data_IF_584116742057
#
_entry.id   IF_584116742057
#
_cell.length_a   1.000
_cell.length_b   1.000
_cell.length_c   1.000
_cell.angle_alpha   90.00
_cell.angle_beta   90.00
_cell.angle_gamma   90.00
#
_symmetry.space_group_name_H-M   'P 1'
#
loop_
_entity.id
_entity.type
_entity.pdbx_description
1 polymer ?
#
# COMPACT_ATOMS: atom_id res chain seq x y z
N UNK A 1 -29.10 27.51 14.48
CA UNK A 1 -28.54 26.84 13.45
C UNK A 1 -26.97 26.54 13.52
N UNK A 2 -26.63 25.66 13.99
CA UNK A 2 -24.70 25.56 13.96
C UNK A 2 -24.44 24.83 13.05
N UNK A 3 -23.83 25.11 11.66
CA UNK A 3 -22.96 24.58 11.11
C UNK A 3 -22.18 23.94 11.68
N UNK A 4 -22.42 22.54 11.28
CA UNK A 4 -21.35 21.67 11.80
C UNK A 4 -20.39 21.55 10.65
N UNK A 5 -18.96 22.74 10.95
CA UNK A 5 -18.04 21.90 10.01
C UNK A 5 -17.45 20.66 10.50
N UNK A 6 -17.71 20.27 9.63
CA UNK A 6 -16.96 18.61 9.49
C UNK A 6 -15.70 18.80 9.67
N UNK A 7 -14.80 19.08 10.11
CA UNK A 7 -13.33 18.40 10.03
C UNK A 7 -12.86 16.97 9.43
N UNK A 8 -12.95 17.21 7.86
CA UNK A 8 -12.70 16.09 6.97
C UNK A 8 -11.39 16.22 7.05
N UNK A 9 -10.35 16.44 7.73
CA UNK A 9 -9.05 16.34 7.67
C UNK A 9 -8.89 15.50 8.63
N UNK A 10 -8.44 13.99 8.37
CA UNK A 10 -6.89 13.55 8.70
C UNK A 10 -7.27 11.85 9.59
N UNK A 11 -8.10 11.55 8.31
CA UNK A 11 -8.29 9.99 9.46
C UNK A 11 -8.62 9.14 8.32
N UNK A 12 -7.58 9.00 7.27
CA UNK A 12 -7.08 8.47 6.58
C UNK A 12 -5.97 7.26 6.78
N UNK A 13 -6.63 6.22 6.75
CA UNK A 13 -5.64 5.12 7.57
C UNK A 13 -4.84 4.54 6.93
N UNK A 14 -5.44 4.52 5.45
CA UNK A 14 -4.55 3.40 4.61
C UNK A 14 -4.78 3.87 2.91
N UNK A 15 -3.86 4.64 1.80
CA UNK A 15 -4.12 4.80 0.50
C UNK A 15 -4.78 3.79 -0.22
N UNK A 16 -5.14 3.42 -1.46
CA UNK A 16 -5.19 2.69 -2.68
C UNK A 16 -3.70 2.76 -3.24
N UNK A 17 -3.03 2.20 -3.38
CA UNK A 17 -1.92 1.82 -4.36
C UNK A 17 -1.34 3.10 -5.47
N UNK A 18 -3.28 3.08 -6.21
CA UNK A 18 -3.66 4.11 -7.26
C UNK A 18 -3.44 6.12 -6.76
N UNK A 19 -4.03 5.64 -5.97
CA UNK A 19 -4.10 7.12 -5.23
C UNK A 19 -3.01 7.58 -4.51
N UNK A 20 -2.20 7.00 -4.01
CA UNK A 20 -0.96 7.32 -3.37
C UNK A 20 0.28 7.76 -4.57
N UNK A 21 0.06 6.83 -5.60
CA UNK A 21 0.98 7.10 -6.66
C UNK A 21 0.75 8.63 -7.48
N UNK A 22 -0.45 8.67 -7.37
CA UNK A 22 -1.14 9.81 -8.50
C UNK A 22 -0.58 10.92 -7.31
N UNK A 23 -1.42 10.64 -6.15
CA UNK A 23 -1.55 12.54 -5.37
C UNK A 23 0.75 12.37 -4.84
N UNK A 24 1.55 11.64 -4.20
CA UNK A 24 2.90 11.67 -4.40
C UNK A 24 3.50 11.87 -5.68
N UNK A 25 3.38 11.78 -7.06
CA UNK A 25 3.35 12.15 -8.15
C UNK A 25 3.45 13.62 -8.58
N UNK A 26 2.02 13.90 -8.14
CA UNK A 26 1.54 15.69 -8.01
C UNK A 26 2.35 16.46 -7.11
N UNK A 27 2.80 15.73 -6.06
CA UNK A 27 3.62 16.55 -5.43
C UNK A 27 5.24 16.81 -5.89
N UNK A 28 5.59 15.48 -6.00
CA UNK A 28 7.18 15.43 -6.57
C UNK A 28 7.28 16.15 -7.93
N UNK A 29 6.40 16.91 -8.63
CA UNK A 29 6.18 17.09 -10.26
C UNK A 29 6.57 15.78 -10.97
N UNK A 30 6.29 14.75 -11.26
CA UNK A 30 6.90 13.24 -11.79
C UNK A 30 5.79 12.78 -12.38
N UNK A 31 5.61 12.04 -13.40
CA UNK A 31 4.81 10.74 -14.11
C UNK A 31 4.64 9.76 -12.76
N UNK A 32 3.38 9.42 -12.65
CA UNK A 32 2.70 8.50 -11.89
C UNK A 32 3.18 7.18 -11.86
N UNK A 33 4.02 7.03 -12.80
CA UNK A 33 4.55 5.58 -13.41
C UNK A 33 5.61 5.52 -12.48
N UNK A 34 6.88 6.92 -12.50
CA UNK A 34 7.62 6.61 -11.68
C UNK A 34 7.45 6.54 -10.01
N UNK A 35 6.75 7.30 -9.77
CA UNK A 35 6.49 6.43 -7.98
C UNK A 35 5.83 5.24 -8.46
N UNK A 36 4.92 4.54 -9.27
CA UNK A 36 4.10 3.52 -9.15
C UNK A 36 5.39 2.30 -8.97
N UNK A 37 6.42 2.72 -10.14
CA UNK A 37 7.94 1.93 -9.92
C UNK A 37 8.80 2.19 -8.53
N UNK A 38 8.74 3.06 -7.89
CA UNK A 38 9.71 3.56 -6.89
C UNK A 38 8.52 2.91 -5.58
N UNK A 39 7.46 2.78 -5.47
CA UNK A 39 6.50 1.98 -4.35
C UNK A 39 6.60 0.37 -4.43
N UNK A 40 6.73 0.08 -6.15
CA UNK A 40 6.80 -1.20 -6.76
C UNK A 40 8.48 -2.27 -5.82
N UNK A 41 9.42 -1.12 -6.04
CA UNK A 41 10.50 -1.51 -5.65
C UNK A 41 10.55 -1.56 -4.20
N UNK A 42 9.82 -0.59 -3.45
CA UNK A 42 9.95 -0.47 -2.25
C UNK A 42 9.41 -1.78 -1.44
N UNK A 43 8.11 -1.84 -2.25
CA UNK A 43 7.87 -3.69 -1.83
C UNK A 43 8.62 -4.59 -1.85
N UNK A 44 9.11 -4.70 -3.08
CA UNK A 44 9.94 -5.74 -3.09
C UNK A 44 11.24 -5.94 -2.84
N UNK A 45 12.04 -4.81 -2.40
CA UNK A 45 13.15 -4.76 -1.89
C UNK A 45 13.32 -3.92 -0.68
N UNK A 46 12.33 -3.40 -0.06
CA UNK A 46 12.76 -2.59 0.77
C UNK A 46 11.81 -2.06 2.12
N UNK A 47 11.31 -3.44 2.39
CA UNK A 47 10.59 -4.01 3.29
C UNK A 47 9.18 -3.02 3.32
N UNK A 48 8.89 -2.09 2.24
CA UNK A 48 7.22 -1.50 2.45
C UNK A 48 6.31 -2.45 2.59
N UNK A 49 5.38 -2.68 2.97
CA UNK A 49 3.59 -3.34 2.72
C UNK A 49 2.84 -2.84 1.87
N UNK A 50 2.51 -3.74 1.24
CA UNK A 50 1.43 -3.40 0.43
C UNK A 50 0.55 -4.74 0.30
N UNK A 51 -0.94 -4.42 0.38
CA UNK A 51 -1.72 -5.36 0.86
C UNK A 51 -3.23 -5.46 -0.13
N UNK A 52 -3.54 -6.68 -0.55
CA UNK A 52 -4.83 -6.73 -0.98
C UNK A 52 -6.02 -6.91 0.33
N UNK A 53 -5.84 -7.43 1.67
CA UNK A 53 -6.54 -7.55 2.15
C UNK A 53 -6.20 -6.52 3.69
N UNK A 54 -6.95 -6.31 4.43
CA UNK A 54 -6.36 -6.31 5.82
C UNK A 54 -6.55 -7.62 7.16
N UNK A 55 -4.97 -7.89 7.70
CA UNK A 55 -4.88 -8.67 8.19
C UNK A 55 -5.46 -8.63 9.66
N UNK A 56 -5.66 -7.78 10.06
CA UNK A 56 -6.60 -7.80 11.05
C UNK A 56 -8.21 -8.44 11.27
N UNK A 57 -8.83 -8.55 9.73
CA UNK A 57 -9.94 -9.42 9.55
C UNK A 57 -9.53 -10.57 9.81
N UNK A 58 -8.23 -11.57 10.02
CA UNK A 58 -8.24 -12.97 10.56
C UNK A 58 -8.23 -13.00 11.48
N UNK A 59 -7.82 -12.29 12.60
CA UNK A 59 -8.02 -12.30 13.70
C UNK A 59 -9.85 -12.35 14.46
N UNK A 60 -10.21 -11.29 13.61
CA UNK A 60 -12.02 -11.14 13.96
C UNK A 60 -13.36 -12.35 13.97
N UNK A 61 -13.12 -13.13 13.54
CA UNK A 61 -14.39 -13.96 12.99
C UNK A 61 -13.63 -15.73 13.18
N UNK A 62 -14.72 -16.31 13.90
CA UNK A 62 -14.85 -17.38 14.53
C UNK A 62 -15.53 -18.02 13.11
N UNK A 63 -14.92 -18.86 12.12
CA UNK A 63 -14.90 -18.89 11.19
C UNK A 63 -14.28 -18.54 10.21
N UNK A 64 -13.44 -19.74 9.50
CA UNK A 64 -12.71 -19.80 7.75
C UNK A 64 -13.04 -18.49 7.42
N UNK A 65 -11.30 -17.89 7.45
CA UNK A 65 -11.36 -16.66 6.18
C UNK A 65 -10.65 -17.53 5.18
N UNK A 66 -11.28 -17.50 3.93
CA UNK A 66 -11.09 -18.09 2.64
C UNK A 66 -10.36 -16.97 1.62
N UNK A 67 -8.76 -17.60 1.78
CA UNK A 67 -8.26 -16.89 0.73
C UNK A 67 -8.85 -17.26 -0.67
N UNK A 68 -9.18 -16.43 -1.56
CA UNK A 68 -9.51 -16.77 -2.74
C UNK A 68 -8.16 -16.07 -3.67
N UNK A 69 -8.40 -16.64 -5.12
CA UNK A 69 -7.54 -16.09 -6.32
C UNK A 69 -6.16 -16.18 -5.56
N UNK A 70 -5.52 -17.36 -5.14
CA UNK A 70 -4.24 -17.64 -5.39
C UNK A 70 -3.39 -15.85 -4.65
N UNK A 71 -3.50 -16.22 -2.96
CA UNK A 71 -2.93 -16.04 -2.03
C UNK A 71 -1.75 -15.68 -2.35
N UNK A 72 -0.90 -14.71 -2.10
CA UNK A 72 0.46 -14.16 -2.13
C UNK A 72 0.74 -14.30 -0.21
N UNK A 73 1.25 -14.98 0.68
CA UNK A 73 1.38 -14.72 1.76
C UNK A 73 2.67 -14.31 2.77
N UNK A 74 2.89 -12.77 3.02
CA UNK A 74 4.38 -12.54 3.32
C UNK A 74 4.65 -12.81 4.75
N UNK A 75 5.85 -13.33 5.19
CA UNK A 75 5.83 -13.28 6.67
C UNK A 75 6.78 -12.19 7.42
N UNK A 76 6.21 -11.80 7.99
CA UNK A 76 7.19 -10.69 9.01
C UNK A 76 7.84 -11.27 10.14
N UNK A 77 9.47 -10.95 10.31
CA UNK A 77 10.40 -11.57 11.38
C UNK A 77 10.02 -10.98 12.53
N UNK A 78 9.19 -9.91 12.73
CA UNK A 78 8.95 -9.40 14.07
C UNK A 78 7.58 -10.05 14.91
N UNK A 79 8.19 -10.62 15.67
CA UNK A 79 6.76 -11.47 16.38
C UNK A 79 6.08 -10.52 16.76
N UNK A 80 4.54 -10.47 16.45
CA UNK A 80 3.38 -10.15 16.98
C UNK A 80 2.70 -8.88 15.38
N UNK A 81 3.96 -9.15 14.80
CA UNK A 81 3.18 -8.34 13.04
C UNK A 81 2.54 -9.37 12.46
N UNK A 82 1.64 -8.73 12.02
CA UNK A 82 0.54 -9.27 10.92
C UNK A 82 1.20 -9.37 9.67
N UNK A 83 0.90 -10.61 8.88
CA UNK A 83 1.48 -11.16 7.82
C UNK A 83 0.90 -10.15 6.50
N UNK A 84 1.66 -9.89 5.52
CA UNK A 84 1.15 -9.60 4.09
C UNK A 84 0.26 -10.09 3.41
N UNK A 85 -0.84 -9.71 2.84
CA UNK A 85 -1.55 -10.21 2.39
C UNK A 85 -1.98 -10.11 0.72
N UNK A 86 -1.54 -10.77 -0.86
CA UNK A 86 -1.39 -10.19 -1.82
C UNK A 86 -2.09 -10.92 -2.62
N UNK A 87 -2.80 -10.70 -4.01
CA UNK A 87 -3.08 -11.63 -4.43
C UNK A 87 -2.46 -12.13 -5.62
N UNK A 88 -2.00 -13.21 -5.90
CA UNK A 88 -0.55 -13.60 -6.92
C UNK A 88 -0.78 -12.55 -8.25
N UNK A 89 -1.76 -11.92 -8.93
CA UNK A 89 -1.73 -11.27 -9.90
C UNK A 89 -0.88 -10.30 -9.47
N UNK A 90 -1.30 -9.50 -8.47
CA UNK A 90 -1.03 -8.21 -8.25
C UNK A 90 0.48 -8.15 -7.84
N UNK A 91 0.81 -8.92 -7.17
CA UNK A 91 2.17 -9.38 -6.86
C UNK A 91 2.98 -9.38 -7.83
N UNK A 92 3.31 -10.68 -8.81
CA UNK A 92 3.53 -10.41 -10.04
C UNK A 92 3.51 -9.22 -11.02
N UNK A 93 2.83 -8.59 -11.30
CA UNK A 93 2.80 -7.55 -11.65
C UNK A 93 3.49 -6.37 -10.65
N UNK A 94 4.02 -6.36 -9.58
CA UNK A 94 4.38 -5.61 -8.62
C UNK A 94 6.28 -5.74 -8.83
N UNK A 95 6.27 -7.40 -8.92
CA UNK A 95 7.67 -8.32 -8.70
C UNK A 95 8.15 -7.42 -10.21
N UNK A 96 7.24 -7.18 -11.37
CA UNK A 96 7.66 -6.91 -12.87
C UNK A 96 8.22 -5.75 -13.25
N UNK A 97 7.35 -4.61 -12.56
CA UNK A 97 7.14 -3.46 -12.33
C UNK A 97 8.52 -2.80 -11.50
N UNK A 98 8.87 -3.41 -10.24
CA UNK A 98 10.32 -3.40 -9.91
C UNK A 98 11.45 -3.62 -10.44
N UNK A 99 11.21 -4.30 -11.47
CA UNK A 99 12.48 -4.48 -12.47
C UNK A 99 12.25 -3.30 -13.55
N UNK A 100 10.79 -2.60 -13.78
CA UNK A 100 10.94 -1.74 -14.71
C UNK A 100 10.71 -2.13 -16.07
N UNK A 101 10.19 -3.29 -15.78
CA UNK A 101 9.95 -4.27 -17.49
C UNK A 101 8.67 -3.95 -17.90
N UNK A 102 7.87 -3.15 -17.11
CA UNK A 102 6.27 -3.05 -17.59
C UNK A 102 5.92 -1.50 -17.32
N UNK A 103 5.30 -1.21 -17.62
CA UNK A 103 4.12 0.08 -17.13
C UNK A 103 3.07 -0.59 -16.03
N UNK A 104 2.64 0.36 -15.32
CA UNK A 104 1.69 0.30 -13.86
C UNK A 104 0.30 -0.09 -15.03
N UNK A 105 -0.34 -1.13 -14.43
CA UNK A 105 -1.80 -1.68 -14.42
C UNK A 105 -2.43 -1.10 -13.08
N UNK A 106 -3.07 -0.08 -13.26
CA UNK A 106 -3.71 0.68 -12.04
C UNK A 106 -4.81 -0.38 -11.59
N UNK A 107 -5.70 -0.52 -12.96
CA UNK A 107 -6.89 -1.54 -12.70
C UNK A 107 -6.46 -2.46 -11.91
N UNK A 108 -5.49 -3.40 -12.42
CA UNK A 108 -4.73 -4.55 -11.92
C UNK A 108 -4.16 -4.43 -10.18
N UNK A 109 -3.89 -3.18 -9.85
CA UNK A 109 -3.47 -2.77 -8.64
C UNK A 109 -4.78 -2.02 -7.63
N UNK A 110 -6.00 -2.05 -8.32
CA UNK A 110 -6.70 -1.28 -8.15
C UNK A 110 -7.30 -1.44 -6.37
N UNK A 111 -7.39 -3.14 -5.98
CA UNK A 111 -7.51 -3.63 -4.89
C UNK A 111 -6.31 -3.44 -3.51
N UNK A 112 -5.24 -3.01 -4.47
CA UNK A 112 -3.98 -3.05 -3.49
C UNK A 112 -4.27 -1.60 -2.48
N UNK A 113 -3.34 -1.57 -1.53
CA UNK A 113 -3.63 -0.29 -0.15
C UNK A 113 -2.04 -0.27 0.29
N UNK A 114 -1.57 0.51 0.95
CA UNK A 114 -0.87 0.76 1.66
C UNK A 114 -1.31 1.49 3.11
N UNK A 115 -1.01 0.97 4.12
CA UNK A 115 -1.20 2.12 5.87
C UNK A 115 -0.73 2.69 5.70
N UNK A 116 -1.18 3.69 6.32
CA UNK A 116 -0.52 5.43 6.83
C UNK A 116 0.93 4.93 7.47
N UNK A 117 0.80 3.73 8.57
CA UNK A 117 1.73 3.03 9.69
C UNK A 117 3.07 2.75 8.71
N UNK A 118 2.85 1.60 7.84
CA UNK A 118 3.85 1.17 7.21
C UNK A 118 4.12 1.58 5.87
N UNK A 119 3.26 2.91 5.62
CA UNK A 119 4.00 3.84 4.75
C UNK A 119 5.28 4.77 5.42
N UNK A 120 4.78 5.86 6.74
CA UNK A 120 5.90 6.26 7.75
C UNK A 120 6.69 5.26 8.30
N UNK A 121 6.47 4.00 8.47
CA UNK A 121 7.54 3.18 9.20
C UNK A 121 8.72 3.41 7.36
N UNK A 122 8.85 2.46 6.86
CA UNK A 122 9.06 2.39 5.69
C UNK A 122 10.05 4.40 5.21
N UNK A 123 9.14 4.67 4.83
CA UNK A 123 9.99 6.31 4.75
C UNK A 123 10.75 7.03 5.96
N UNK A 124 10.45 6.60 7.71
CA UNK A 124 11.62 6.67 8.09
C UNK A 124 12.80 5.33 8.32
N UNK A 125 13.00 4.46 7.93
CA UNK A 125 13.23 3.82 7.52
C UNK A 125 14.59 3.93 6.58
N UNK A 126 14.08 4.41 5.25
CA UNK A 126 14.71 4.84 4.39
C UNK A 126 15.42 6.55 4.08
N UNK A 127 14.95 7.05 5.64
CA UNK A 127 15.19 8.77 5.26
C UNK A 127 14.75 9.65 3.97
N UNK A 128 13.48 9.07 4.02
CA UNK A 128 12.58 9.90 2.90
C UNK A 128 11.67 11.00 3.61
N UNK A 129 11.91 12.29 3.34
CA UNK A 129 10.86 12.97 3.69
C UNK A 129 9.44 12.57 3.85
N UNK A 130 8.27 13.20 4.44
CA UNK A 130 6.91 12.62 4.46
C UNK A 130 6.46 13.66 3.64
N UNK A 131 5.80 13.15 3.00
CA UNK A 131 4.94 13.77 2.12
C UNK A 131 3.38 14.58 2.54
N UNK A 132 3.05 15.88 1.79
CA UNK A 132 2.80 16.63 2.64
C UNK A 132 0.55 15.99 2.64
N UNK A 133 0.48 15.37 1.66
CA UNK A 133 -1.29 14.99 0.99
C UNK A 133 -1.82 13.91 2.38
N UNK A 134 -1.09 13.48 3.13
CA UNK A 134 -1.00 12.41 4.53
C UNK A 134 -1.42 12.98 5.41
N UNK A 135 -0.72 14.63 5.80
CA UNK A 135 -1.05 15.29 6.85
C UNK A 135 -1.86 16.74 6.85
#
# INVERSE_FOLDING_TARGET
MAYINMDINNHIESYRFADLSYLWAKERLEHEFIIARQLAYAFIKQGLRIQSQDARWLSGQSGRFVLRREPCLGYSPTMGQLPVIMRATAFNHLLALSDSKIEPNFNLLYEEFISRQDFERWLTQQSITKPHFWF
#
